data_IF_333361759882
#
_entry.id   IF_333361759882
#
_cell.length_a   1.000
_cell.length_b   1.000
_cell.length_c   1.000
_cell.angle_alpha   90.00
_cell.angle_beta   90.00
_cell.angle_gamma   90.00
#
_symmetry.space_group_name_H-M   'P 1'
#
loop_
_entity.id
_entity.type
_entity.pdbx_description
1 polymer ?
#
# COMPACT_ATOMS: atom_id res chain seq x y z
N UNK A 1 -21.64 -0.89 -0.81
CA UNK A 1 -20.79 -1.43 -1.96
C UNK A 1 -19.76 -2.81 -1.51
N UNK A 2 -19.15 -4.01 -2.31
CA UNK A 2 -18.31 -4.58 -1.82
C UNK A 2 -17.01 -4.38 -1.96
N UNK A 3 -15.78 -3.65 -1.54
CA UNK A 3 -14.52 -3.99 -1.09
C UNK A 3 -14.15 -4.13 -2.19
N UNK A 4 -14.72 -5.36 -2.72
CA UNK A 4 -13.97 -5.44 -4.39
C UNK A 4 -14.58 -5.18 -5.54
N UNK A 5 -16.01 -4.64 -5.14
CA UNK A 5 -16.48 -3.42 -6.08
C UNK A 5 -15.82 -1.71 -5.90
N UNK A 6 -15.16 -1.56 -4.82
CA UNK A 6 -14.32 -0.50 -4.74
C UNK A 6 -13.23 -0.71 -5.51
N UNK A 7 -12.61 -1.72 -5.42
CA UNK A 7 -11.10 -2.08 -6.31
C UNK A 7 -11.58 -1.46 -7.44
N UNK A 8 -12.50 -2.33 -7.88
CA UNK A 8 -12.58 -2.59 -9.27
C UNK A 8 -13.09 -0.72 -10.03
N UNK A 9 -13.43 -0.07 -9.46
CA UNK A 9 -13.70 1.39 -9.22
C UNK A 9 -12.52 2.35 -9.33
N UNK A 10 -11.22 1.58 -8.83
CA UNK A 10 -10.40 2.84 -8.68
C UNK A 10 -10.30 3.53 -7.16
N UNK A 11 -11.18 3.31 -6.36
CA UNK A 11 -11.68 3.60 -5.61
C UNK A 11 -10.84 3.21 -3.93
N UNK A 12 -10.71 2.09 -3.73
CA UNK A 12 -9.47 1.39 -3.24
C UNK A 12 -8.86 0.88 -3.57
N UNK A 13 -7.26 1.53 -2.78
CA UNK A 13 -6.45 1.00 -3.78
C UNK A 13 -5.44 0.46 -2.48
N UNK A 14 -5.11 -1.20 -2.70
CA UNK A 14 -4.63 -1.87 -2.35
C UNK A 14 -2.89 -1.11 -2.40
N UNK A 15 -3.00 -0.99 -0.89
CA UNK A 15 -1.34 -0.24 -0.75
C UNK A 15 -0.36 -1.24 -0.06
N UNK A 16 -0.90 -2.59 0.13
CA UNK A 16 -0.01 -3.86 0.66
C UNK A 16 -0.06 -3.90 1.85
N UNK A 17 0.58 -4.62 2.25
CA UNK A 17 0.80 -5.19 3.39
C UNK A 17 2.20 -5.63 4.30
N UNK A 18 2.53 -5.36 5.30
CA UNK A 18 3.56 -5.53 6.54
C UNK A 18 3.61 -6.37 6.94
N UNK A 19 4.34 -7.15 7.62
CA UNK A 19 4.72 -8.00 8.67
C UNK A 19 4.86 -7.71 9.84
N UNK A 20 4.15 -7.87 10.82
CA UNK A 20 4.45 -6.91 12.46
C UNK A 20 4.59 -8.71 13.45
N UNK A 21 5.92 -8.57 13.79
CA UNK A 21 6.29 -9.52 15.10
C UNK A 21 5.44 -9.14 15.83
N UNK A 22 4.43 -10.54 16.36
CA UNK A 22 4.04 -10.33 17.88
C UNK A 22 4.95 -10.03 19.19
N UNK A 23 5.99 -10.55 19.34
CA UNK A 23 7.37 -10.53 20.30
C UNK A 23 7.22 -8.85 20.76
N UNK A 24 7.18 -7.95 19.80
CA UNK A 24 8.20 -7.06 19.99
C UNK A 24 7.68 -5.71 18.94
N UNK A 25 6.68 -5.95 18.36
CA UNK A 25 6.13 -4.93 17.05
C UNK A 25 6.86 -4.81 16.26
N UNK A 26 8.00 -5.03 16.37
CA UNK A 26 8.65 -5.02 15.05
C UNK A 26 8.32 -4.69 13.24
N UNK A 27 8.26 -4.28 12.84
CA UNK A 27 7.58 -4.37 11.33
C UNK A 27 8.98 -5.09 10.55
N UNK A 28 8.26 -5.44 9.20
CA UNK A 28 8.81 -6.08 8.17
C UNK A 28 8.36 -5.74 6.87
N UNK A 29 8.95 -5.40 5.85
CA UNK A 29 8.58 -5.00 4.55
C UNK A 29 9.30 -6.36 3.97
N UNK A 30 8.50 -7.73 3.36
CA UNK A 30 8.63 -8.95 3.18
C UNK A 30 9.06 -8.96 1.02
N UNK A 31 9.95 -9.43 0.66
CA UNK A 31 9.84 -9.40 -0.88
C UNK A 31 10.39 -8.22 -1.25
N UNK A 32 9.18 -7.26 -1.35
CA UNK A 32 9.14 -5.81 -1.92
C UNK A 32 9.47 -4.63 -0.47
N UNK A 33 10.62 -4.01 -0.89
CA UNK A 33 10.63 -2.86 0.41
C UNK A 33 9.41 -1.88 0.09
N UNK A 34 8.77 -2.05 0.95
CA UNK A 34 8.00 -1.01 1.36
C UNK A 34 7.99 0.68 1.73
N UNK A 35 8.06 1.38 1.08
CA UNK A 35 8.56 2.63 1.34
C UNK A 35 7.96 3.74 1.83
N UNK A 36 6.74 3.67 2.04
CA UNK A 36 5.37 3.78 2.94
C UNK A 36 5.47 4.19 4.45
N UNK A 37 6.00 2.55 4.83
CA UNK A 37 6.05 2.16 5.96
C UNK A 37 7.97 2.46 6.15
N UNK A 38 8.64 3.25 6.49
CA UNK A 38 10.28 3.86 6.85
C UNK A 38 10.54 2.73 7.78
N UNK A 39 9.47 2.84 9.05
CA UNK A 39 9.93 2.24 9.84
C UNK A 39 10.12 0.39 9.80
N UNK A 40 9.39 0.03 8.72
CA UNK A 40 9.81 -1.81 8.36
C UNK A 40 11.02 -1.58 8.11
N UNK A 41 11.71 -2.74 9.04
CA UNK A 41 13.09 -3.05 8.22
C UNK A 41 12.23 -4.05 7.02
N UNK A 42 13.36 -3.68 5.42
CA UNK A 42 13.10 -4.77 4.73
C UNK A 42 14.12 -6.03 4.50
N UNK A 43 13.06 -6.88 4.43
CA UNK A 43 13.94 -8.69 4.20
C UNK A 43 13.37 -8.38 2.71
N UNK A 44 14.62 -8.52 1.88
CA UNK A 44 14.68 -9.03 0.76
C UNK A 44 14.97 -10.56 0.42
N UNK A 45 13.47 -11.03 1.05
CA UNK A 45 13.41 -12.19 0.82
C UNK A 45 12.25 -13.11 0.38
N UNK A 46 11.87 -13.95 -0.17
CA UNK A 46 10.68 -14.79 0.22
C UNK A 46 10.06 -15.38 1.59
N UNK A 47 8.56 -15.07 1.15
CA UNK A 47 7.71 -15.66 2.56
C UNK A 47 7.96 -17.30 2.96
N UNK A 48 8.35 -17.79 2.54
CA UNK A 48 8.19 -19.33 2.50
C UNK A 48 10.19 -19.96 3.14
N UNK A 49 10.91 -18.87 2.34
CA UNK A 49 12.56 -18.56 3.09
C UNK A 49 12.77 -18.44 3.94
N UNK A 50 12.95 -19.04 5.23
CA UNK A 50 13.60 -19.29 6.77
C UNK A 50 14.60 -17.54 6.94
N UNK A 51 14.23 -17.17 8.26
CA UNK A 51 15.02 -15.99 8.35
C UNK A 51 15.07 -15.84 9.84
N UNK A 52 16.35 -15.31 10.08
CA UNK A 52 16.82 -15.01 11.70
C UNK A 52 15.94 -14.43 12.62
N UNK A 53 15.44 -13.25 11.55
CA UNK A 53 14.05 -12.22 12.63
C UNK A 53 12.95 -13.53 12.74
N UNK A 54 12.54 -14.19 12.41
CA UNK A 54 11.52 -14.88 13.11
C UNK A 54 12.41 -16.35 13.62
N UNK A 55 13.41 -16.54 13.99
CA UNK A 55 13.92 -17.36 14.86
C UNK A 55 14.39 -18.56 13.97
N UNK A 56 14.56 -18.36 12.29
CA UNK A 56 14.84 -19.56 11.44
C UNK A 56 13.67 -19.81 10.99
N UNK A 57 12.39 -19.62 11.57
CA UNK A 57 11.12 -20.28 10.78
C UNK A 57 11.13 -19.02 9.21
N UNK A 58 10.22 -19.30 8.13
CA UNK A 58 9.86 -18.53 7.30
C UNK A 58 8.75 -17.54 8.02
N UNK A 59 8.60 -16.64 7.26
CA UNK A 59 7.31 -15.43 7.70
C UNK A 59 6.41 -16.45 7.63
N UNK A 60 5.81 -17.39 6.42
CA UNK A 60 4.44 -17.87 6.22
C UNK A 60 4.45 -19.15 7.97
N UNK A 61 5.58 -19.52 8.13
CA UNK A 61 5.35 -20.78 9.18
C UNK A 61 5.29 -19.24 10.38
N UNK A 62 5.35 -18.18 10.77
CA UNK A 62 5.60 -17.06 11.70
C UNK A 62 4.03 -16.66 11.84
N UNK A 63 3.78 -16.68 10.63
CA UNK A 63 2.38 -16.06 10.44
C UNK A 63 1.68 -17.50 10.89
N UNK A 64 1.46 -18.64 10.45
CA UNK A 64 0.40 -19.76 10.91
C UNK A 64 0.70 -19.92 12.38
N UNK A 65 1.74 -19.90 12.77
CA UNK A 65 2.15 -19.60 14.25
C UNK A 65 1.40 -18.72 15.36
N UNK A 66 0.87 -18.04 14.64
CA UNK A 66 0.48 -16.29 14.92
C UNK A 66 1.73 -15.33 16.39
N UNK A 67 2.61 -16.16 15.49
CA UNK A 67 4.35 -15.18 16.20
C UNK A 67 4.37 -13.73 14.79
N UNK A 68 3.47 -13.74 14.36
CA UNK A 68 3.47 -12.66 13.43
C UNK A 68 2.31 -12.29 13.03
N UNK A 69 1.68 -11.48 12.06
CA UNK A 69 0.33 -10.88 11.90
C UNK A 69 0.49 -10.06 10.47
N UNK A 70 -0.38 -10.31 9.91
CA UNK A 70 0.12 -8.92 8.71
C UNK A 70 -1.12 -7.60 8.70
N UNK A 71 -0.27 -6.27 8.35
CA UNK A 71 -0.84 -5.89 9.01
C UNK A 71 -0.93 -4.66 7.31
N UNK A 72 -2.38 -4.11 7.22
CA UNK A 72 -2.50 -3.23 5.80
C UNK A 72 -1.54 -1.92 6.54
N UNK A 73 -1.23 -1.57 4.93
CA UNK A 73 -0.36 -0.73 5.08
C UNK A 73 -1.39 0.86 5.75
N UNK A 74 -2.73 0.62 4.94
CA UNK A 74 -3.10 1.97 5.04
C UNK A 74 -4.09 2.10 6.22
N UNK A 75 -3.56 1.46 7.37
CA UNK A 75 -3.80 1.26 8.84
C UNK A 75 -2.28 2.02 9.40
N UNK A 76 -1.30 2.17 8.81
CA UNK A 76 -0.12 2.88 9.33
C UNK A 76 0.13 4.10 8.35
N UNK A 77 -0.32 4.04 7.29
CA UNK A 77 -0.32 5.78 6.79
C UNK A 77 -1.30 6.26 6.26
N UNK A 78 -1.88 7.40 6.62
CA UNK A 78 -3.33 7.79 5.81
C UNK A 78 -3.07 8.09 4.10
N UNK A 79 -3.33 7.82 3.59
CA UNK A 79 -2.91 8.37 1.40
C UNK A 79 -3.83 9.46 1.81
N UNK A 80 -3.09 11.00 1.49
CA UNK A 80 -4.24 11.92 1.79
C UNK A 80 -4.76 11.93 -0.25
N UNK A 81 -4.63 11.21 -1.42
CA UNK A 81 -4.84 11.20 -2.28
C UNK A 81 -4.90 9.78 -2.76
N UNK A 82 -6.30 9.28 -2.80
CA UNK A 82 -6.14 8.07 -3.42
C UNK A 82 -6.27 8.72 -5.49
N UNK A 83 -5.14 7.44 -6.02
CA UNK A 83 -5.35 7.76 -7.23
C UNK A 83 -6.29 6.78 -7.62
N UNK A 84 -7.18 7.68 -8.79
CA UNK A 84 -8.40 7.30 -9.30
C UNK A 84 -7.61 5.87 -10.44
N UNK A 85 -7.56 4.72 -10.48
CA UNK A 85 -7.35 4.03 -11.68
C UNK A 85 -8.47 3.92 -12.48
N UNK A 86 -9.46 4.00 -13.29
CA UNK A 86 -10.26 3.22 -13.90
C UNK A 86 -9.85 2.27 -14.58
N UNK A 87 -10.09 1.11 -13.93
CA UNK A 87 -9.71 -0.43 -15.16
C UNK A 87 -11.04 -0.85 -16.43
N UNK A 88 -11.66 0.49 -16.58
CA UNK A 88 -12.74 0.69 -17.13
C UNK A 88 -11.98 1.92 -18.67
N UNK A 89 -11.96 0.92 -19.68
CA UNK A 89 -11.42 1.59 -20.93
C UNK A 89 -12.57 2.82 -21.65
N UNK A 90 -13.90 2.79 -21.33
CA UNK A 90 -14.42 3.58 -21.64
C UNK A 90 -14.89 4.65 -20.48
N UNK A 91 -14.27 4.76 -19.71
CA UNK A 91 -14.35 5.89 -18.85
C UNK A 91 -13.61 7.10 -18.73
N UNK A 92 -14.92 8.04 -18.82
CA UNK A 92 -14.73 9.81 -18.33
C UNK A 92 -14.58 10.26 -17.99
N UNK A 93 -13.36 10.91 -17.12
CA UNK A 93 -12.97 10.95 -15.89
C UNK A 93 -13.64 12.11 -15.46
N UNK A 94 -14.57 13.00 -16.59
CA UNK A 94 -15.40 14.22 -16.63
C UNK A 94 -17.17 14.17 -15.73
N UNK A 95 -17.46 12.51 -16.14
CA UNK A 95 -18.88 11.91 -15.64
C UNK A 95 -18.61 11.99 -14.01
N UNK A 96 -17.60 11.69 -13.20
CA UNK A 96 -17.15 11.77 -12.10
C UNK A 96 -16.90 13.11 -11.73
N UNK A 97 -18.51 13.01 -10.12
CA UNK A 97 -18.06 14.57 -9.08
C UNK A 97 -16.55 15.08 -8.95
N UNK A 98 -15.93 16.31 -8.88
CA UNK A 98 -14.45 16.63 -8.16
C UNK A 98 -14.50 15.34 -7.17
N UNK A 99 -13.19 15.01 -7.06
CA UNK A 99 -12.43 14.34 -5.70
C UNK A 99 -13.06 15.94 -4.40
N UNK A 100 -13.70 15.43 -3.51
CA UNK A 100 -14.19 15.85 -2.26
C UNK A 100 -12.58 16.12 -1.15
N UNK A 101 -11.19 15.82 -1.87
CA UNK A 101 -10.23 15.77 -0.83
C UNK A 101 -9.23 16.32 -1.56
N UNK A 102 -9.53 16.68 -3.23
CA UNK A 102 -8.57 17.06 -4.38
C UNK A 102 -8.93 17.41 -5.46
N UNK A 103 -9.22 18.70 -5.73
CA UNK A 103 -10.03 19.12 -7.14
C UNK A 103 -9.08 18.84 -8.44
N UNK A 104 -7.95 19.01 -8.13
CA UNK A 104 -6.85 19.30 -9.19
C UNK A 104 -6.14 18.13 -9.42
N UNK A 105 -6.35 16.94 -9.13
CA UNK A 105 -6.10 15.47 -8.83
C UNK A 105 -6.14 15.56 -10.97
N UNK A 106 -4.06 15.28 -11.16
CA UNK A 106 -3.98 15.07 -12.38
C UNK A 106 -4.05 16.13 -13.49
N UNK A 107 -4.01 17.45 -12.86
CA UNK A 107 -3.77 18.90 -13.63
C UNK A 107 -2.65 19.18 -13.30
N UNK A 108 -1.52 19.26 -14.51
CA UNK A 108 -0.10 19.60 -15.05
C UNK A 108 -0.65 21.26 -14.66
N UNK A 109 -0.01 22.08 -13.91
CA UNK A 109 0.74 22.72 -14.39
C UNK A 109 1.62 22.80 -15.67
N UNK A 110 1.11 23.92 -16.75
CA UNK A 110 2.62 23.88 -17.54
C UNK A 110 3.55 24.45 -16.66
N UNK A 111 4.79 24.18 -17.12
CA UNK A 111 5.78 24.86 -16.90
C UNK A 111 6.30 25.82 -17.52
N UNK A 112 5.64 26.66 -18.09
CA UNK A 112 6.04 28.12 -18.84
C UNK A 112 4.95 29.21 -17.55
N UNK A 113 6.19 28.92 -16.79
CA UNK A 113 6.00 30.50 -15.99
C UNK A 113 7.50 30.49 -15.06
N UNK A 114 8.33 29.68 -15.55
CA UNK A 114 9.63 29.57 -14.22
C UNK A 114 10.75 29.90 -15.30
N UNK A 115 10.96 31.23 -16.06
CA UNK A 115 12.55 31.86 -16.20
C UNK A 115 12.04 33.19 -16.92
N UNK A 116 12.19 34.24 -16.07
CA UNK A 116 12.45 35.81 -16.04
C UNK A 116 12.02 36.34 -17.19
#
# INVERSE_FOLDING_TARGET
MSEQSLVMLGISLDVGSVVKRVADGALFSVFMRQLAVPTATHLPIQYSVPCDEFGGLSVNAALEQGLAERIEVSEQITVPYPLKFSFNPDAIYEDFGPSSLCEYQGFFYDDDEAEE
#
